data_IF_939983261006
#
_entry.id   IF_939983261006
#
_cell.length_a   1.000
_cell.length_b   1.000
_cell.length_c   1.000
_cell.angle_alpha   90.00
_cell.angle_beta   90.00
_cell.angle_gamma   90.00
#
_symmetry.space_group_name_H-M   'P 1'
#
loop_
_entity.id
_entity.type
_entity.pdbx_description
1 polymer ?
#
# COMPACT_ATOMS: atom_id res chain seq x y z
N UNK A 1 24.54 4.37 6.17
CA UNK A 1 23.55 5.60 5.89
C UNK A 1 23.51 6.04 4.21
N UNK A 2 24.61 6.69 3.51
CA UNK A 2 24.39 7.37 2.16
C UNK A 2 23.71 5.82 1.08
N UNK A 3 24.26 4.58 1.01
CA UNK A 3 24.34 3.37 0.53
C UNK A 3 22.47 3.55 0.32
N UNK A 4 21.83 3.14 1.39
CA UNK A 4 20.46 2.87 1.75
C UNK A 4 19.43 3.88 1.35
N UNK A 5 20.15 5.27 1.65
CA UNK A 5 19.12 6.45 0.89
C UNK A 5 19.24 6.36 -0.80
N UNK A 6 20.43 6.32 -1.23
CA UNK A 6 20.84 5.62 -2.71
C UNK A 6 19.54 5.24 -3.45
N UNK A 7 19.56 3.48 -2.61
CA UNK A 7 18.53 2.69 -2.60
C UNK A 7 17.49 2.93 -2.64
N UNK A 8 16.73 3.93 -1.92
CA UNK A 8 15.34 3.82 -1.73
C UNK A 8 15.03 5.11 -2.41
N UNK A 9 15.55 5.81 -3.16
CA UNK A 9 15.67 7.23 -3.76
C UNK A 9 15.72 6.46 -5.26
N UNK A 10 16.34 5.32 -5.51
CA UNK A 10 16.61 4.54 -7.05
C UNK A 10 14.71 3.37 -7.04
N UNK A 11 14.82 3.39 -6.03
CA UNK A 11 13.58 2.57 -5.67
C UNK A 11 11.96 3.06 -6.05
N UNK A 12 12.45 4.62 -5.72
CA UNK A 12 11.00 5.51 -5.21
C UNK A 12 11.03 5.84 -7.21
N UNK A 13 11.98 6.21 -7.81
CA UNK A 13 12.22 6.83 -9.26
C UNK A 13 11.34 5.99 -9.41
N UNK A 14 11.82 4.53 -9.57
CA UNK A 14 11.41 3.37 -10.96
C UNK A 14 9.61 3.05 -10.60
N UNK A 15 9.27 3.34 -9.35
CA UNK A 15 7.90 3.19 -8.82
C UNK A 15 6.98 4.59 -9.54
N UNK A 16 7.58 5.84 -9.29
CA UNK A 16 7.54 6.86 -10.08
C UNK A 16 6.90 6.64 -11.75
N UNK A 17 7.61 5.84 -12.00
CA UNK A 17 8.12 5.92 -13.97
C UNK A 17 6.72 4.89 -14.41
N UNK A 18 6.65 3.53 -13.33
CA UNK A 18 5.39 2.87 -13.41
C UNK A 18 4.47 3.81 -13.04
N UNK A 19 4.20 4.38 -12.38
CA UNK A 19 3.19 4.89 -11.86
C UNK A 19 2.37 5.92 -13.07
N UNK A 20 3.50 6.67 -13.70
CA UNK A 20 3.39 7.38 -14.79
C UNK A 20 2.81 6.78 -15.92
N UNK A 21 3.39 5.80 -16.70
CA UNK A 21 2.73 4.40 -17.38
C UNK A 21 1.32 4.00 -16.96
N UNK A 22 1.18 3.49 -15.30
CA UNK A 22 -0.05 3.44 -15.06
C UNK A 22 -1.42 4.24 -15.52
N UNK A 23 -0.83 5.44 -14.78
CA UNK A 23 -1.81 6.97 -15.40
C UNK A 23 -1.88 6.88 -16.53
N UNK A 24 -1.33 6.91 -17.86
CA UNK A 24 -1.18 7.07 -19.32
C UNK A 24 -2.08 5.60 -19.48
N UNK A 25 -2.28 4.45 -19.07
CA UNK A 25 -3.18 2.85 -19.59
C UNK A 25 -4.12 3.75 -18.92
N UNK A 26 -4.80 4.11 -18.17
CA UNK A 26 -5.86 4.24 -17.19
C UNK A 26 -6.78 5.45 -17.76
N UNK A 27 -6.02 5.95 -18.81
CA UNK A 27 -6.32 7.32 -19.14
C UNK A 27 -7.28 6.78 -20.75
N UNK A 28 -6.13 5.57 -21.14
CA UNK A 28 -5.94 5.15 -22.44
C UNK A 28 -7.69 4.21 -22.36
N UNK A 29 -7.57 3.86 -21.65
CA UNK A 29 -8.60 2.77 -21.26
C UNK A 29 -10.08 3.49 -20.97
N UNK A 30 -9.41 4.42 -20.08
CA UNK A 30 -11.11 5.65 -19.85
C UNK A 30 -11.65 6.14 -21.69
N UNK A 31 -10.44 6.93 -22.47
CA UNK A 31 -11.21 6.97 -23.99
C UNK A 31 -11.31 5.73 -24.57
N UNK A 32 -10.81 4.77 -24.26
CA UNK A 32 -11.72 3.81 -25.56
C UNK A 32 -12.78 3.39 -24.77
N UNK A 33 -13.49 3.31 -23.85
CA UNK A 33 -14.41 2.97 -23.07
C UNK A 33 -15.69 4.06 -23.99
N UNK A 34 -15.34 4.93 -23.71
CA UNK A 34 -16.20 6.41 -24.63
C UNK A 34 -16.46 6.04 -25.78
N UNK A 35 -15.17 5.86 -26.73
CA UNK A 35 -14.98 5.58 -28.01
C UNK A 35 -16.05 4.21 -28.15
N UNK A 36 -16.35 3.25 -27.55
CA UNK A 36 -17.22 1.61 -27.44
C UNK A 36 -18.33 2.22 -27.13
N UNK A 37 -18.52 3.27 -25.99
CA UNK A 37 -20.26 3.32 -26.24
C UNK A 37 -20.71 4.35 -27.29
N UNK A 38 -19.78 5.49 -27.87
CA UNK A 38 -20.29 6.27 -28.53
C UNK A 38 -20.91 4.66 -30.25
N UNK A 39 -19.74 4.31 -30.80
CA UNK A 39 -19.52 3.54 -31.42
C UNK A 39 -20.87 2.44 -31.23
N UNK A 40 -21.43 1.78 -30.12
CA UNK A 40 -22.01 1.03 -29.86
C UNK A 40 -23.93 1.73 -29.97
N UNK A 41 -23.56 3.29 -29.53
CA UNK A 41 -24.98 3.89 -29.79
C UNK A 41 -24.92 4.11 -31.06
N UNK A 42 -24.02 4.91 -31.64
CA UNK A 42 -24.38 5.28 -32.84
C UNK A 42 -24.68 4.19 -34.10
N UNK A 43 -23.98 2.83 -34.08
CA UNK A 43 -24.50 1.56 -34.61
C UNK A 43 -26.00 1.15 -34.33
N UNK A 44 -26.13 0.77 -33.10
CA UNK A 44 -27.45 1.02 -32.76
C UNK A 44 -28.74 2.21 -33.54
N UNK A 45 -27.93 3.65 -33.29
CA UNK A 45 -29.09 4.55 -34.01
C UNK A 45 -29.41 4.09 -35.86
N UNK A 46 -27.92 4.44 -36.34
CA UNK A 46 -27.92 3.97 -37.83
C UNK A 46 -28.33 2.28 -37.98
N UNK A 47 -28.85 1.22 -37.71
CA UNK A 47 -28.71 0.04 -38.07
C UNK A 47 -30.37 -0.79 -36.88
N UNK A 48 -31.51 0.60 -36.69
CA UNK A 48 -32.29 0.20 -36.24
C UNK A 48 -33.41 -0.80 -36.53
N UNK A 49 -33.40 -1.06 -37.97
CA UNK A 49 -34.66 -1.47 -39.01
C UNK A 49 -35.14 -2.69 -38.65
N UNK A 50 -33.56 -3.63 -38.21
CA UNK A 50 -32.99 -4.84 -37.73
C UNK A 50 -32.78 -5.03 -36.37
N UNK A 51 -33.91 -5.24 -35.79
CA UNK A 51 -34.24 -6.22 -34.20
C UNK A 51 -33.10 -6.88 -34.19
N UNK A 52 -32.80 -7.82 -35.33
CA UNK A 52 -31.58 -9.07 -34.82
C UNK A 52 -30.16 -8.53 -34.44
N UNK A 53 -30.22 -7.29 -35.89
CA UNK A 53 -28.84 -6.70 -35.83
C UNK A 53 -28.47 -5.83 -34.69
N UNK A 54 -29.21 -4.62 -34.32
CA UNK A 54 -29.01 -4.19 -33.42
C UNK A 54 -28.95 -5.02 -31.49
N UNK A 55 -29.28 -6.32 -31.76
CA UNK A 55 -29.06 -7.07 -30.31
C UNK A 55 -28.01 -7.48 -30.61
N UNK A 56 -27.47 -7.86 -31.66
CA UNK A 56 -25.94 -8.46 -31.70
C UNK A 56 -24.83 -7.51 -31.35
N UNK A 57 -25.31 -5.95 -32.02
CA UNK A 57 -24.09 -4.74 -31.77
C UNK A 57 -24.51 -4.51 -30.45
N UNK A 58 -25.27 -4.67 -29.69
CA UNK A 58 -25.77 -4.03 -28.20
C UNK A 58 -24.85 -5.50 -27.42
N UNK A 59 -25.26 -6.33 -27.32
CA UNK A 59 -24.18 -8.09 -26.73
C UNK A 59 -22.84 -7.47 -26.81
N UNK A 60 -22.36 -7.24 -28.22
CA UNK A 60 -20.86 -7.00 -28.53
C UNK A 60 -20.04 -5.69 -27.93
N UNK A 61 -21.02 -4.84 -27.70
CA UNK A 61 -21.29 -3.40 -27.20
C UNK A 61 -20.42 -3.91 -25.89
N UNK A 62 -21.33 -4.44 -24.46
CA UNK A 62 -21.88 -4.59 -23.36
C UNK A 62 -20.49 -5.52 -23.24
N UNK A 63 -20.20 -7.18 -23.76
CA UNK A 63 -18.89 -7.51 -23.29
C UNK A 63 -17.69 -6.75 -23.93
N UNK A 64 -17.09 -5.91 -24.61
CA UNK A 64 -16.22 -5.26 -24.99
C UNK A 64 -16.25 -4.50 -23.79
N UNK A 65 -16.79 -3.67 -23.67
CA UNK A 65 -17.20 -2.63 -22.50
C UNK A 65 -16.82 -3.10 -21.00
N UNK A 66 -17.36 -4.01 -20.99
CA UNK A 66 -17.33 -5.10 -19.72
C UNK A 66 -15.86 -5.50 -19.58
N UNK A 67 -15.39 -6.18 -20.51
CA UNK A 67 -13.61 -6.13 -20.39
C UNK A 67 -12.72 -4.82 -20.00
N UNK A 68 -12.64 -3.95 -21.09
CA UNK A 68 -12.57 -2.87 -20.83
C UNK A 68 -12.83 -2.06 -19.70
N UNK A 69 -13.53 -2.47 -18.40
CA UNK A 69 -13.96 -2.33 -17.04
C UNK A 69 -13.06 -2.51 -16.28
N UNK A 70 -12.99 -4.44 -16.46
CA UNK A 70 -12.06 -4.85 -15.68
C UNK A 70 -10.83 -4.27 -15.88
N UNK A 71 -10.44 -4.65 -17.18
CA UNK A 71 -8.39 -3.86 -17.18
C UNK A 71 -8.43 -2.39 -16.81
N UNK A 72 -9.56 -1.82 -16.18
CA UNK A 72 -9.23 -0.66 -16.02
C UNK A 72 -9.14 -0.44 -13.98
N UNK A 73 -10.39 -1.04 -13.79
CA UNK A 73 -10.42 -1.24 -11.86
C UNK A 73 -8.98 -2.15 -11.80
N UNK A 74 -8.35 -2.92 -12.47
CA UNK A 74 -7.12 -3.77 -12.31
C UNK A 74 -5.98 -2.97 -12.53
N UNK A 75 -5.90 -1.47 -13.24
CA UNK A 75 -4.89 -0.78 -13.67
C UNK A 75 -5.41 0.18 -12.37
N UNK A 76 -6.94 0.60 -11.98
CA UNK A 76 -7.30 1.51 -10.81
C UNK A 76 -6.10 1.06 -9.11
N UNK A 77 -6.64 -0.01 -9.47
CA UNK A 77 -5.83 -0.85 -7.75
C UNK A 77 -3.97 -1.19 -7.86
N UNK A 78 -3.98 -1.25 -9.09
CA UNK A 78 -2.25 -0.98 -9.76
C UNK A 78 -1.80 0.50 -8.81
N UNK A 79 -2.48 1.55 -9.48
CA UNK A 79 -1.87 2.97 -9.18
C UNK A 79 -2.27 3.02 -7.42
N UNK A 80 -2.93 2.81 -7.09
CA UNK A 80 -2.90 2.59 -5.37
C UNK A 80 -2.14 1.97 -5.17
N UNK A 81 -1.49 0.75 -4.91
CA UNK A 81 -0.69 0.10 -4.52
C UNK A 81 0.97 0.87 -5.04
N UNK A 82 0.71 1.35 -6.21
CA UNK A 82 2.15 1.78 -6.61
C UNK A 82 2.45 3.31 -5.89
N UNK A 83 1.40 3.79 -5.43
CA UNK A 83 1.41 5.55 -4.81
C UNK A 83 1.58 4.74 -3.41
N UNK A 84 1.01 3.47 -2.62
CA UNK A 84 1.52 3.52 -1.06
C UNK A 84 3.11 2.68 -1.15
N UNK A 85 3.44 2.27 -1.98
CA UNK A 85 5.34 1.92 -1.94
C UNK A 85 6.12 3.18 -2.09
N UNK A 86 5.62 4.30 -3.41
CA UNK A 86 6.07 5.72 -3.04
C UNK A 86 6.19 6.17 -1.94
N UNK A 87 5.49 6.06 -1.13
CA UNK A 87 5.10 6.55 0.33
C UNK A 87 5.69 6.02 1.53
N UNK A 88 5.72 4.92 1.00
CA UNK A 88 7.35 4.15 1.72
C UNK A 88 8.35 4.24 1.78
N UNK A 89 8.89 4.17 0.43
CA UNK A 89 9.98 4.68 0.42
C UNK A 89 10.74 6.22 0.46
N UNK A 90 9.54 7.12 0.38
CA UNK A 90 9.85 8.40 0.89
C UNK A 90 9.43 8.92 2.76
N UNK A 91 9.11 8.09 3.09
CA UNK A 91 8.95 7.38 4.96
C UNK A 91 10.74 7.28 4.62
N UNK A 92 10.97 6.17 4.32
CA UNK A 92 12.21 5.83 4.47
C UNK A 92 13.35 6.70 4.43
N UNK A 93 13.74 6.85 3.80
CA UNK A 93 14.36 8.73 3.05
C UNK A 93 14.38 9.31 4.16
N UNK A 94 12.98 9.78 4.63
CA UNK A 94 13.18 10.78 5.86
C UNK A 94 13.45 10.57 7.17
N UNK A 95 13.60 9.08 7.20
CA UNK A 95 14.01 8.51 8.53
C UNK A 95 15.15 8.47 8.54
N UNK A 96 16.15 7.91 7.38
CA UNK A 96 17.86 7.79 7.08
C UNK A 96 17.89 9.14 6.94
N UNK A 97 17.62 10.21 7.05
CA UNK A 97 17.77 12.01 6.92
C UNK A 97 17.36 11.99 8.57
N UNK A 98 17.08 11.47 9.50
CA UNK A 98 17.11 11.49 10.82
C UNK A 98 15.79 12.44 11.23
N UNK A 99 15.12 12.71 10.08
CA UNK A 99 13.75 13.00 10.15
C UNK A 99 12.39 11.90 10.07
N UNK A 100 11.91 11.61 11.61
CA UNK A 100 11.03 10.51 11.99
C UNK A 100 9.94 11.09 12.67
N UNK A 101 9.96 12.52 13.34
CA UNK A 101 8.99 13.35 13.72
C UNK A 101 7.25 13.10 13.22
N UNK A 102 7.30 12.48 12.15
CA UNK A 102 5.80 12.51 11.79
C UNK A 102 5.46 11.23 11.73
N UNK A 103 5.96 10.18 12.50
CA UNK A 103 5.58 8.59 12.68
C UNK A 103 4.74 8.86 13.64
N UNK A 104 3.94 7.42 13.90
CA UNK A 104 3.18 7.38 15.21
C UNK A 104 4.20 7.25 16.53
N UNK A 105 3.88 8.22 17.62
CA UNK A 105 4.93 8.90 18.68
C UNK A 105 4.42 7.14 19.85
N UNK A 106 3.50 6.12 19.77
CA UNK A 106 3.01 5.55 20.62
C UNK A 106 2.87 5.85 21.48
N UNK A 107 2.02 7.12 21.93
CA UNK A 107 1.58 7.91 23.65
C UNK A 107 0.54 6.76 24.10
N UNK A 108 -0.11 6.14 22.94
CA UNK A 108 -1.25 4.71 23.60
C UNK A 108 -0.81 3.82 24.27
N UNK A 109 0.50 3.73 24.30
CA UNK A 109 1.13 2.77 24.74
C UNK A 109 2.04 2.60 25.98
N UNK A 110 1.69 3.90 26.26
CA UNK A 110 2.57 4.29 27.71
C UNK A 110 2.13 3.97 28.98
N UNK A 111 2.65 3.51 29.60
CA UNK A 111 2.48 2.63 31.05
C UNK A 111 3.45 3.14 32.48
N UNK A 112 3.10 4.07 32.97
CA UNK A 112 3.64 4.72 34.21
C UNK A 112 3.95 3.45 35.27
N UNK A 113 3.38 1.95 35.48
CA UNK A 113 3.55 1.14 36.60
C UNK A 113 5.03 0.20 35.43
N UNK A 114 5.07 0.33 34.28
CA UNK A 114 5.81 -0.37 34.08
C UNK A 114 7.71 -0.28 34.18
N UNK A 115 8.09 -1.23 34.28
CA UNK A 115 9.21 -1.25 35.54
C UNK A 115 10.52 -0.40 34.44
N UNK A 116 10.97 -0.09 33.17
CA UNK A 116 12.37 0.29 32.52
C UNK A 116 11.55 1.20 31.29
N UNK A 117 10.30 1.07 31.31
CA UNK A 117 9.67 1.43 29.40
C UNK A 117 9.90 3.16 29.85
N UNK A 118 9.73 3.91 31.03
CA UNK A 118 10.02 5.39 30.66
C UNK A 118 11.38 5.89 31.12
N UNK A 119 11.94 5.06 30.95
CA UNK A 119 13.54 5.34 31.97
C UNK A 119 14.82 5.24 30.27
N UNK A 120 14.13 4.69 29.03
CA UNK A 120 14.37 3.74 27.70
C UNK A 120 13.92 4.95 27.17
N UNK A 121 12.47 5.72 26.92
CA UNK A 121 11.84 6.74 26.08
C UNK A 121 11.37 5.40 25.09
N UNK A 122 10.52 4.10 25.78
CA UNK A 122 10.21 3.37 24.59
C UNK A 122 9.41 3.92 23.86
N UNK A 123 8.42 4.84 24.17
CA UNK A 123 7.06 5.33 23.70
C UNK A 123 7.23 6.74 24.32
N UNK A 124 6.58 7.70 22.92
CA UNK A 124 6.63 9.03 22.98
C UNK A 124 7.56 10.25 22.27
N UNK A 125 7.21 10.98 21.94
CA UNK A 125 8.31 11.95 21.50
C UNK A 125 9.86 11.43 21.04
N UNK A 126 10.14 11.47 19.88
CA UNK A 126 11.57 10.73 19.77
C UNK A 126 11.99 9.40 19.80
N UNK A 127 10.87 8.84 20.72
CA UNK A 127 11.05 7.25 21.33
C UNK A 127 11.58 6.36 20.07
N UNK A 128 12.06 5.25 20.98
CA UNK A 128 12.58 4.04 20.51
C UNK A 128 11.29 3.52 19.48
N UNK A 129 10.20 3.29 19.76
CA UNK A 129 9.21 2.89 19.79
C UNK A 129 8.92 3.62 17.93
N UNK A 130 8.41 5.11 18.07
CA UNK A 130 8.45 6.14 17.25
C UNK A 130 9.47 6.06 15.50
N UNK A 131 10.59 5.76 15.94
CA UNK A 131 11.70 5.58 15.59
C UNK A 131 11.90 4.22 14.60
N UNK A 132 11.58 2.78 15.25
CA UNK A 132 10.87 1.51 14.10
C UNK A 132 9.90 1.36 13.81
N UNK A 133 8.98 1.69 14.33
CA UNK A 133 7.40 1.94 13.75
C UNK A 133 6.96 1.54 12.16
N UNK A 134 6.96 0.23 11.84
CA UNK A 134 6.79 0.51 10.37
C UNK A 134 5.21 0.06 10.22
N UNK A 135 4.93 -0.76 11.02
CA UNK A 135 3.24 -1.29 11.10
C UNK A 135 2.35 -0.60 10.68
N UNK A 136 1.56 -1.59 9.74
CA UNK A 136 0.70 -0.70 9.00
C UNK A 136 -0.71 -1.16 9.42
N UNK A 137 -0.77 -1.68 10.91
CA UNK A 137 -2.29 -2.18 11.30
C UNK A 137 -2.01 -1.75 12.87
N UNK A 138 -3.09 -1.24 13.53
CA UNK A 138 -3.11 -1.28 14.78
C UNK A 138 -2.83 -2.06 15.81
N UNK A 139 -3.52 -3.84 15.35
CA UNK A 139 -3.10 -5.00 15.91
C UNK A 139 -1.52 -4.81 16.03
N UNK A 140 -1.03 -4.88 14.73
CA UNK A 140 0.28 -4.65 14.15
C UNK A 140 1.17 -3.74 15.67
N UNK A 141 1.19 -2.30 15.41
CA UNK A 141 1.51 -1.48 16.41
C UNK A 141 1.73 -2.54 18.08
N UNK A 142 0.32 -2.86 18.57
CA UNK A 142 -0.24 -2.98 19.56
C UNK A 142 1.15 -4.52 19.60
N UNK A 143 1.29 -5.15 18.89
CA UNK A 143 2.05 -6.29 19.16
C UNK A 143 3.40 -6.32 19.18
N UNK A 144 4.01 -5.15 18.47
CA UNK A 144 5.34 -4.08 18.68
C UNK A 144 5.31 -3.36 19.80
N UNK A 145 4.83 -3.18 20.35
CA UNK A 145 4.72 -2.47 21.61
C UNK A 145 4.80 -3.57 22.33
N UNK A 146 3.88 -4.37 22.85
CA UNK A 146 3.83 -5.44 23.53
C UNK A 146 5.68 -6.28 23.78
N UNK A 147 5.99 -6.69 22.02
CA UNK A 147 6.85 -7.29 21.83
C UNK A 147 8.74 -6.26 22.34
N UNK A 148 8.66 -5.18 22.43
CA UNK A 148 9.54 -4.14 22.47
C UNK A 148 9.31 -3.92 24.42
N UNK A 149 8.36 -4.00 25.10
CA UNK A 149 8.30 -3.91 26.57
C UNK A 149 8.25 -5.69 26.88
N UNK A 150 8.66 -6.50 26.62
CA UNK A 150 8.73 -7.64 27.10
C UNK A 150 11.01 -8.23 26.95
N UNK A 151 11.00 -8.62 28.49
CA UNK A 151 12.15 -8.74 28.91
C UNK A 151 12.63 -10.39 28.25
N UNK A 152 12.38 -10.66 27.79
CA UNK A 152 12.48 -12.33 28.13
C UNK A 152 13.41 -12.38 26.40
N UNK A 153 13.99 -13.19 27.18
CA UNK A 153 15.63 -14.21 26.14
C UNK A 153 15.39 -15.33 25.50
N UNK A 154 14.01 -15.33 25.11
CA UNK A 154 13.73 -16.28 24.57
C UNK A 154 13.50 -16.23 23.24
N UNK A 155 14.38 -17.85 22.42
CA UNK A 155 14.12 -17.26 21.00
C UNK A 155 14.91 -16.34 20.24
N UNK A 156 16.05 -15.52 21.28
CA UNK A 156 16.55 -14.50 20.16
C UNK A 156 17.32 -14.93 18.92
N UNK A 157 17.84 -15.74 18.94
CA UNK A 157 18.37 -16.58 17.60
C UNK A 157 17.49 -16.86 16.70
N UNK A 158 16.76 -17.16 16.96
CA UNK A 158 15.22 -17.40 16.16
C UNK A 158 14.73 -16.07 15.27
N UNK A 159 14.38 -14.97 16.16
CA UNK A 159 14.12 -13.65 15.92
C UNK A 159 15.24 -13.22 14.94
N UNK A 160 16.67 -13.11 15.73
CA UNK A 160 17.58 -12.63 14.92
C UNK A 160 18.06 -13.10 13.14
N UNK A 161 17.38 -14.46 13.55
CA UNK A 161 17.16 -15.42 11.58
C UNK A 161 16.48 -14.06 11.00
N UNK A 162 14.97 -14.23 11.98
CA UNK A 162 13.85 -14.18 10.99
C UNK A 162 14.38 -12.79 10.73
N UNK A 163 14.75 -12.14 11.13
CA UNK A 163 15.13 -10.06 10.66
C UNK A 163 16.10 -10.40 9.68
N UNK A 164 17.09 -10.80 9.65
CA UNK A 164 18.45 -11.05 8.75
C UNK A 164 17.79 -11.84 7.30
N UNK A 165 17.07 -13.20 6.76
CA UNK A 165 15.84 -13.23 5.92
C UNK A 165 15.06 -11.63 5.42
N UNK A 166 14.59 -11.67 6.12
CA UNK A 166 13.52 -10.17 5.86
C UNK A 166 14.09 -8.95 5.68
N UNK A 167 15.18 -8.70 5.97
CA UNK A 167 16.27 -7.71 5.74
C UNK A 167 16.63 -7.96 4.24
N UNK A 168 16.95 -8.89 3.89
CA UNK A 168 17.05 -9.02 2.41
C UNK A 168 16.13 -8.97 1.33
N UNK A 169 14.78 -9.03 2.03
CA UNK A 169 13.71 -9.32 0.87
C UNK A 169 12.91 -8.03 0.89
N UNK A 170 13.82 -6.86 0.42
CA UNK A 170 13.08 -5.36 0.53
C UNK A 170 11.78 -4.96 -0.16
N UNK A 171 11.75 -5.31 -1.17
CA UNK A 171 10.55 -5.47 -2.50
C UNK A 171 9.12 -5.90 -2.15
N UNK A 172 9.29 -7.41 -1.36
CA UNK A 172 8.27 -8.00 -0.59
C UNK A 172 7.68 -7.68 0.55
N UNK A 173 8.37 -6.79 1.19
CA UNK A 173 8.41 -6.14 2.86
C UNK A 173 7.55 -4.79 2.38
N UNK A 174 7.95 -4.47 1.50
CA UNK A 174 7.03 -2.74 0.83
C UNK A 174 5.83 -3.67 0.25
N UNK A 175 6.08 -4.33 -0.34
CA UNK A 175 4.57 -4.97 -1.21
C UNK A 175 3.48 -5.54 -0.15
N UNK A 176 4.02 -6.18 1.13
CA UNK A 176 2.76 -6.82 1.84
C UNK A 176 2.54 -5.40 2.96
N UNK A 177 3.45 -4.66 3.51
CA UNK A 177 3.47 -3.54 3.85
C UNK A 177 2.06 -2.37 3.31
N UNK A 178 2.43 -1.99 1.82
CA UNK A 178 1.53 -1.46 1.52
C UNK A 178 0.17 -1.76 1.19
N UNK A 179 -0.13 -3.33 0.96
CA UNK A 179 -1.40 -4.11 0.80
C UNK A 179 -1.91 -3.93 2.43
N UNK A 180 -1.32 -4.36 3.02
CA UNK A 180 -2.06 -3.96 4.45
C UNK A 180 -2.51 -2.83 4.87
N UNK A 181 -1.76 -1.69 4.16
CA UNK A 181 -2.19 -0.32 4.94
C UNK A 181 -3.37 -0.35 4.09
N UNK A 182 -3.27 -0.76 2.61
CA UNK A 182 -4.24 -0.50 1.43
C UNK A 182 -5.75 -1.42 2.08
N UNK A 183 -6.08 -2.54 2.70
CA UNK A 183 -6.93 -3.05 3.98
C UNK A 183 -7.70 -2.44 4.71
N UNK A 184 -9.03 -1.75 4.31
CA UNK A 184 -9.81 -1.43 5.53
C UNK A 184 -10.10 -2.20 6.08
N UNK A 185 -10.30 -2.13 7.62
CA UNK A 185 -10.59 -3.37 8.38
C UNK A 185 -12.32 -2.43 8.36
N UNK A 186 -13.08 -2.99 7.82
CA UNK A 186 -14.87 -2.74 7.76
C UNK A 186 -15.24 -3.37 9.58
N UNK A 187 -14.55 -3.71 10.56
CA UNK A 187 -14.99 -4.14 11.28
C UNK A 187 -13.59 -3.43 12.52
N UNK A 188 -13.73 -2.82 13.52
CA UNK A 188 -13.40 -2.19 14.35
C UNK A 188 -13.60 -3.49 15.53
N UNK A 189 -11.97 -4.26 15.36
CA UNK A 189 -12.39 -5.27 16.33
C UNK A 189 -12.19 -5.20 17.92
N UNK A 190 -13.47 -4.59 18.63
CA UNK A 190 -13.40 -4.76 19.86
C UNK A 190 -12.68 -5.73 20.71
N UNK A 191 -11.67 -5.57 21.10
CA UNK A 191 -10.62 -6.34 21.91
C UNK A 191 -11.63 -7.47 22.69
N UNK A 192 -10.58 -8.47 22.48
CA UNK A 192 -11.38 -10.10 23.04
C UNK A 192 -10.11 -10.20 23.62
#
# INVERSE_FOLDING_TARGET
MKKLVHFYTEEKQRLETELKETKNKLANLSILRLIVFVLTSAGIYFLFDTLRIVGVIGAVGVIVFGILLIKYLDAKESKKLLITKIKINETEIRVLEGNFSFLKTGEEFIDPTHVYSNDIDLFGRGSFFQYINRTSTKQGAKELAKTITKNHILSIDKKQEVLKELSQKVAWRQHFSALASLVTTRYSTKEI
#
